data_IF_844581115231
#
_entry.id   IF_844581115231
#
_cell.length_a   1.000
_cell.length_b   1.000
_cell.length_c   1.000
_cell.angle_alpha   90.00
_cell.angle_beta   90.00
_cell.angle_gamma   90.00
#
_symmetry.space_group_name_H-M   'P 1'
#
loop_
_entity.id
_entity.type
_entity.pdbx_description
1 polymer ?
#
# COMPACT_ATOMS: atom_id res chain seq x y z
N UNK A 1 27.96 14.88 -50.13
CA UNK A 1 28.16 14.07 -50.20
C UNK A 1 29.21 14.53 -48.58
N UNK A 2 29.71 14.20 -48.13
CA UNK A 2 28.70 13.80 -46.84
C UNK A 2 28.16 14.42 -45.50
N UNK A 3 27.04 13.91 -45.71
CA UNK A 3 26.18 14.56 -44.23
C UNK A 3 26.55 13.83 -43.12
N UNK A 4 26.99 14.65 -41.77
CA UNK A 4 28.23 14.27 -40.99
C UNK A 4 26.69 14.91 -39.64
N UNK A 5 25.63 14.05 -39.30
CA UNK A 5 24.39 14.13 -38.31
C UNK A 5 24.91 13.02 -37.44
N UNK A 6 25.30 12.96 -36.03
CA UNK A 6 25.35 12.18 -35.44
C UNK A 6 24.41 11.78 -34.47
N UNK A 7 23.55 10.84 -34.18
CA UNK A 7 22.07 10.65 -33.14
C UNK A 7 22.49 10.85 -31.99
N UNK A 8 21.91 12.19 -31.49
CA UNK A 8 21.68 12.63 -30.22
C UNK A 8 21.28 11.68 -29.66
N UNK A 9 21.42 10.79 -28.70
CA UNK A 9 20.35 9.93 -27.69
C UNK A 9 19.24 10.57 -27.13
N UNK A 10 18.30 10.44 -27.48
CA UNK A 10 17.34 10.81 -27.11
C UNK A 10 17.24 10.14 -25.31
N UNK A 11 17.47 11.34 -24.61
CA UNK A 11 16.97 10.48 -23.06
C UNK A 11 15.36 10.21 -22.91
N UNK A 12 15.30 9.25 -22.61
CA UNK A 12 13.92 9.12 -22.30
C UNK A 12 13.89 9.37 -20.89
N UNK A 13 12.81 10.82 -20.98
CA UNK A 13 12.15 11.33 -19.64
C UNK A 13 11.70 10.59 -19.05
N UNK A 14 11.81 10.23 -18.07
CA UNK A 14 11.14 9.39 -16.89
C UNK A 14 9.87 10.03 -16.62
N UNK A 15 8.81 9.69 -16.66
CA UNK A 15 7.65 10.14 -16.48
C UNK A 15 7.44 10.51 -14.71
N UNK A 16 6.90 11.45 -14.28
CA UNK A 16 6.81 11.46 -12.68
C UNK A 16 5.24 10.90 -12.64
N UNK A 17 5.20 9.84 -11.76
CA UNK A 17 4.31 9.34 -11.29
C UNK A 17 4.29 7.34 -11.13
N UNK A 18 5.56 7.13 -11.27
CA UNK A 18 5.03 5.26 -10.53
C UNK A 18 6.43 5.59 -9.62
N UNK A 19 5.57 5.41 -8.49
CA UNK A 19 6.60 5.15 -7.18
C UNK A 19 6.34 3.44 -7.02
N UNK A 20 6.74 2.34 -7.90
CA UNK A 20 6.84 0.93 -7.37
C UNK A 20 7.15 0.96 -5.93
N UNK A 21 6.89 0.83 -5.04
CA UNK A 21 6.64 0.50 -3.89
C UNK A 21 7.30 -1.13 -4.08
N UNK A 22 8.70 -1.09 -3.51
CA UNK A 22 9.00 -2.45 -3.46
C UNK A 22 8.12 -3.22 -2.60
N UNK A 23 8.49 -4.66 -2.97
CA UNK A 23 7.75 -5.67 -2.37
C UNK A 23 6.99 -5.63 -0.89
N UNK A 24 5.93 -5.42 -1.05
CA UNK A 24 5.44 -5.83 0.62
C UNK A 24 4.83 -7.28 0.45
N UNK A 25 5.51 -8.47 0.60
CA UNK A 25 5.05 -10.03 0.89
C UNK A 25 3.82 -9.96 1.64
N UNK A 26 2.78 -9.63 1.20
CA UNK A 26 1.34 -9.58 2.05
C UNK A 26 0.90 -11.37 1.98
N UNK A 27 2.08 -11.85 3.18
CA UNK A 27 1.90 -12.99 3.48
C UNK A 27 0.93 -13.17 4.83
N UNK A 28 -0.28 -13.85 4.42
CA UNK A 28 -1.18 -13.70 5.77
C UNK A 28 -0.47 -14.38 7.10
N UNK A 29 -1.16 -13.27 7.99
CA UNK A 29 -0.68 -13.10 9.75
C UNK A 29 -1.82 -12.63 10.41
N UNK A 30 -0.95 -12.09 11.16
CA UNK A 30 -1.25 -11.13 12.26
C UNK A 30 -0.56 -10.65 12.96
N UNK A 31 -0.65 -9.86 14.30
CA UNK A 31 0.31 -9.06 14.74
C UNK A 31 2.11 -9.49 15.07
N UNK A 32 1.95 -10.86 14.92
CA UNK A 32 3.62 -10.92 14.78
C UNK A 32 4.46 -11.33 13.51
N UNK A 33 3.52 -11.13 12.69
CA UNK A 33 4.21 -11.19 10.86
C UNK A 33 4.05 -9.64 10.97
N UNK A 34 3.46 -8.49 11.78
CA UNK A 34 3.43 -7.35 11.48
C UNK A 34 4.48 -6.51 12.38
N UNK A 35 4.58 -7.04 13.42
CA UNK A 35 5.74 -6.52 14.47
C UNK A 35 7.17 -7.12 14.05
N UNK A 36 7.04 -7.85 12.45
CA UNK A 36 8.76 -9.03 12.17
C UNK A 36 8.95 -7.59 11.09
N UNK A 37 8.18 -6.41 11.01
CA UNK A 37 8.69 -5.41 9.71
C UNK A 37 9.30 -5.76 8.31
N UNK A 38 8.95 -6.91 7.95
CA UNK A 38 9.08 -7.58 6.67
C UNK A 38 8.37 -6.77 5.75
N UNK A 39 7.02 -6.18 5.74
CA UNK A 39 6.27 -5.54 4.71
C UNK A 39 4.84 -5.53 5.17
N UNK A 40 3.87 -5.03 4.72
CA UNK A 40 2.37 -5.26 4.81
C UNK A 40 2.17 -6.63 4.93
N UNK A 41 1.15 -7.25 5.88
CA UNK A 41 1.06 -8.63 6.30
C UNK A 41 -0.56 -8.48 5.84
N UNK A 42 -1.32 -9.45 5.16
CA UNK A 42 -2.45 -9.80 4.86
C UNK A 42 -3.47 -10.19 6.26
N UNK A 43 -3.87 -9.11 6.76
CA UNK A 43 -4.72 -9.59 8.02
C UNK A 43 -6.07 -9.76 7.95
N UNK A 44 -6.61 -10.21 6.65
CA UNK A 44 -8.24 -10.15 5.86
C UNK A 44 -9.33 -11.46 6.67
N UNK A 45 -8.36 -12.40 7.46
CA UNK A 45 -8.84 -13.44 8.11
C UNK A 45 -9.56 -12.93 9.09
N UNK A 46 -8.60 -11.91 10.13
CA UNK A 46 -8.81 -11.13 10.85
C UNK A 46 -9.91 -10.50 11.43
N UNK A 47 -9.81 -9.58 10.64
CA UNK A 47 -11.28 -8.78 9.94
C UNK A 47 -12.16 -9.51 9.25
N UNK A 48 -12.27 -10.30 8.35
CA UNK A 48 -13.58 -11.08 7.40
C UNK A 48 -13.63 -9.88 6.23
N UNK A 49 -12.63 -9.04 6.01
CA UNK A 49 -12.32 -7.87 5.18
C UNK A 49 -11.33 -8.08 4.58
N UNK A 50 -10.95 -8.22 3.06
CA UNK A 50 -9.89 -7.58 2.19
C UNK A 50 -8.66 -6.02 2.94
N UNK A 51 -8.00 -6.68 4.01
CA UNK A 51 -7.19 -5.97 4.62
C UNK A 51 -5.36 -6.10 4.31
N UNK A 52 -4.73 -4.97 4.34
CA UNK A 52 -2.96 -5.27 4.48
C UNK A 52 -2.77 -4.43 5.16
N UNK A 53 -1.70 -4.43 6.50
CA UNK A 53 -1.33 -3.86 7.31
C UNK A 53 -0.33 -3.99 7.90
N UNK A 54 0.60 -2.82 7.86
CA UNK A 54 1.84 -2.51 8.00
C UNK A 54 2.24 -1.28 9.78
N UNK A 55 3.03 -1.43 10.25
CA UNK A 55 3.47 -0.68 11.11
C UNK A 55 4.25 0.80 10.55
N UNK A 56 3.74 2.08 10.82
CA UNK A 56 4.07 3.11 10.64
C UNK A 56 5.32 3.25 9.71
N UNK A 57 6.58 2.99 10.88
CA UNK A 57 7.98 2.88 11.05
C UNK A 57 8.31 1.64 10.30
N UNK A 58 7.85 0.91 9.46
CA UNK A 58 7.97 -0.25 8.73
C UNK A 58 8.07 -0.33 7.15
N UNK A 59 7.34 1.14 6.97
CA UNK A 59 6.88 1.26 5.74
C UNK A 59 5.99 1.97 5.78
N UNK A 60 5.03 2.22 6.46
CA UNK A 60 3.64 2.73 6.25
C UNK A 60 3.42 4.43 6.38
N UNK A 61 4.48 5.32 6.92
CA UNK A 61 5.00 6.73 6.36
C UNK A 61 5.61 6.93 5.19
N UNK A 62 5.93 6.12 4.71
CA UNK A 62 6.39 5.91 3.21
C UNK A 62 4.99 5.52 2.16
N UNK A 63 3.91 4.76 2.47
CA UNK A 63 3.17 4.19 1.27
C UNK A 63 2.92 5.14 0.62
N UNK A 64 2.72 4.89 -0.68
CA UNK A 64 2.81 5.69 -1.22
C UNK A 64 1.45 6.62 -1.51
N UNK A 65 1.32 7.68 -1.57
CA UNK A 65 0.09 8.66 -1.75
C UNK A 65 -1.06 8.50 -3.01
N UNK A 66 -2.42 9.18 -2.37
CA UNK A 66 -3.28 8.43 -3.29
C UNK A 66 -3.33 8.88 -4.52
N UNK A 67 -3.90 8.32 -5.82
CA UNK A 67 -3.33 8.76 -7.43
C UNK A 67 -2.15 8.25 -7.56
N UNK A 68 -1.40 6.92 -6.98
CA UNK A 68 -0.24 6.37 -6.93
C UNK A 68 -0.99 5.15 -7.59
N UNK A 69 0.43 4.50 -8.04
CA UNK A 69 -0.15 2.66 -8.11
C UNK A 69 1.09 2.09 -7.61
N UNK A 70 0.43 0.46 -7.29
CA UNK A 70 1.31 -0.11 -6.54
C UNK A 70 1.38 -1.17 -7.06
N UNK A 71 1.95 -2.15 -7.15
CA UNK A 71 2.24 -3.63 -7.42
C UNK A 71 2.81 -4.56 -5.93
N UNK A 72 1.56 -5.38 -5.56
CA UNK A 72 1.62 -5.89 -4.57
C UNK A 72 1.70 -7.09 -4.90
N UNK A 73 3.12 -8.62 -4.37
CA UNK A 73 3.17 -9.73 -4.16
C UNK A 73 2.76 -10.26 -3.04
N UNK A 74 2.80 -11.47 -2.97
CA UNK A 74 2.12 -12.63 -1.42
C UNK A 74 0.60 -13.00 -1.67
N UNK A 75 0.40 -13.01 -0.82
CA UNK A 75 -1.36 -13.20 -0.97
C UNK A 75 -2.02 -12.32 -1.47
N UNK A 76 -2.28 -11.40 -0.97
CA UNK A 76 -2.87 -10.01 -1.90
C UNK A 76 -2.12 -9.73 -2.99
N UNK A 77 -1.66 -10.73 -4.20
CA UNK A 77 -0.59 -9.81 -4.93
C UNK A 77 -1.61 -9.46 -6.03
N UNK A 78 -1.25 -8.62 -6.75
CA UNK A 78 -2.32 -7.39 -7.75
C UNK A 78 -1.36 -6.16 -8.02
N UNK A 79 -1.48 -5.39 -9.07
CA UNK A 79 -1.57 -4.56 -9.25
C UNK A 79 -2.85 -2.97 -8.48
N UNK A 80 -2.31 -2.09 -8.06
CA UNK A 80 -3.72 -1.16 -7.31
C UNK A 80 -3.73 -0.05 -7.67
N UNK A 81 -4.56 0.77 -7.39
CA UNK A 81 -4.73 2.45 -7.51
C UNK A 81 -4.91 3.08 -6.04
N UNK A 82 -3.76 3.63 -5.40
CA UNK A 82 -3.80 4.09 -3.90
C UNK A 82 -5.40 5.35 -4.16
N UNK A 83 -6.17 4.97 -3.47
CA UNK A 83 -7.54 5.93 -3.01
C UNK A 83 -7.32 6.64 -2.03
N UNK A 84 -8.74 7.31 -1.50
CA UNK A 84 -8.18 8.48 -0.26
C UNK A 84 -8.10 7.20 0.99
N UNK A 85 -8.01 7.82 2.55
CA UNK A 85 -8.21 6.93 3.48
C UNK A 85 -9.76 7.28 3.40
N UNK A 86 -10.37 6.06 3.57
CA UNK A 86 -11.71 5.75 4.11
C UNK A 86 -12.21 5.43 5.16
N UNK A 87 -11.23 5.10 6.32
CA UNK A 87 -11.65 5.61 7.63
C UNK A 87 -10.15 5.76 8.64
N UNK A 88 -10.38 6.54 9.45
CA UNK A 88 -9.93 7.08 11.19
C UNK A 88 -10.48 6.15 11.98
N UNK A 89 -9.55 5.15 12.56
CA UNK A 89 -9.96 4.21 13.69
C UNK A 89 -9.62 3.84 14.83
N UNK A 90 -9.98 4.32 16.02
CA UNK A 90 -8.83 3.91 17.53
C UNK A 90 -9.39 2.42 18.25
N UNK A 91 -7.91 2.10 18.46
CA UNK A 91 -8.10 0.92 19.00
C UNK A 91 -8.70 0.45 20.27
N UNK A 92 -8.41 1.46 21.26
CA UNK A 92 -9.39 1.38 22.10
C UNK A 92 -11.30 1.73 22.28
N UNK A 93 -11.81 2.01 21.15
CA UNK A 93 -12.92 2.38 20.71
C UNK A 93 -13.47 1.45 19.77
N UNK A 94 -12.77 1.45 18.32
CA UNK A 94 -13.08 0.42 16.79
C UNK A 94 -12.37 -0.99 17.60
N UNK A 95 -13.86 -1.58 16.69
CA UNK A 95 -13.46 -2.94 16.30
C UNK A 95 -13.49 -3.47 14.94
N UNK A 96 -13.16 -4.74 14.70
CA UNK A 96 -13.08 -5.31 12.90
C UNK A 96 -14.53 -4.31 12.29
N UNK A 97 -15.46 -4.67 13.51
CA UNK A 97 -16.76 -4.70 12.69
C UNK A 97 -17.05 -2.63 11.75
N UNK A 98 -16.69 -2.19 12.33
CA UNK A 98 -16.04 -0.68 12.19
C UNK A 98 -15.24 -0.27 10.87
N UNK A 99 -14.47 -1.82 10.35
CA UNK A 99 -13.26 -1.56 8.91
C UNK A 99 -14.41 -1.43 7.97
N UNK A 100 -14.23 -0.61 6.95
CA UNK A 100 -14.78 -0.03 6.39
C UNK A 100 -15.05 -1.44 5.20
N UNK A 101 -16.26 -1.64 4.26
CA UNK A 101 -16.62 -3.01 3.64
C UNK A 101 -16.42 -2.50 2.42
N UNK A 102 -16.44 -3.04 1.15
CA UNK A 102 -16.86 -3.49 -0.24
C UNK A 102 -15.88 -2.77 -0.97
N UNK A 103 -14.61 -2.90 -0.06
CA UNK A 103 -13.38 -2.72 -1.40
C UNK A 103 -12.57 -3.48 -1.79
N UNK A 104 -11.88 -3.38 -2.54
CA UNK A 104 -11.05 -4.99 -3.70
C UNK A 104 -9.82 -4.87 -2.33
N UNK A 105 -9.35 -3.80 -1.85
CA UNK A 105 -8.13 -4.41 -0.24
C UNK A 105 -8.27 -2.69 0.20
N UNK A 106 -8.06 -3.08 1.51
CA UNK A 106 -7.54 -1.97 2.25
C UNK A 106 -5.95 -2.04 2.72
N UNK A 107 -5.29 -0.60 2.86
CA UNK A 107 -4.06 -0.62 3.69
C UNK A 107 -3.90 0.21 5.00
N UNK A 108 -3.69 -0.50 6.07
CA UNK A 108 -3.75 -0.03 7.21
C UNK A 108 -2.46 0.26 7.59
N UNK A 109 -2.05 1.25 8.05
CA UNK A 109 -1.10 1.99 9.19
C UNK A 109 -1.60 3.34 10.56
N UNK A 110 -0.51 3.01 11.21
CA UNK A 110 -0.76 3.88 12.30
C UNK A 110 -0.79 5.45 11.82
N UNK A 111 -2.00 6.33 12.12
CA UNK A 111 -1.79 7.43 11.51
C UNK A 111 -0.39 8.35 12.50
N UNK A 112 0.33 8.99 11.60
CA UNK A 112 1.34 9.89 12.10
C UNK A 112 2.03 9.15 13.44
N UNK A 113 2.45 7.56 13.40
CA UNK A 113 3.13 6.83 14.48
C UNK A 113 2.67 6.55 15.49
N UNK A 114 1.04 7.40 15.63
CA UNK A 114 0.10 7.09 17.02
C UNK A 114 -0.31 5.32 16.93
N UNK A 115 0.23 4.81 17.83
CA UNK A 115 -0.39 3.38 18.17
C UNK A 115 -1.99 3.28 18.65
N UNK A 116 -2.16 4.41 18.83
CA UNK A 116 -3.85 4.82 18.98
C UNK A 116 -4.47 4.72 18.02
N UNK A 117 -3.89 5.52 17.25
CA UNK A 117 -5.11 5.88 15.85
C UNK A 117 -4.79 5.17 14.49
N UNK A 118 -5.31 4.42 13.50
CA UNK A 118 -5.36 3.35 12.70
C UNK A 118 -5.67 4.35 11.57
N UNK A 119 -5.33 4.60 10.18
CA UNK A 119 -5.84 4.96 8.84
C UNK A 119 -6.07 3.67 7.89
N UNK A 120 -6.97 3.64 7.11
CA UNK A 120 -7.47 2.75 6.56
C UNK A 120 -7.55 3.69 4.74
N UNK A 121 -6.61 2.98 3.61
CA UNK A 121 -6.57 3.68 2.54
C UNK A 121 -7.22 2.25 1.42
N UNK A 122 -8.38 3.00 0.60
CA UNK A 122 -8.48 2.27 -0.62
C UNK A 122 -8.00 1.67 -1.07
N UNK A 123 -7.91 0.88 -1.86
CA UNK A 123 -6.86 -0.17 -2.89
C UNK A 123 -7.89 -0.38 -4.01
N UNK A 124 -7.97 0.53 -5.38
CA UNK A 124 -8.56 -0.28 -6.04
C UNK A 124 -7.91 -0.90 -7.06
N UNK A 125 -8.47 -2.49 -7.06
CA UNK A 125 -7.43 -3.10 -8.16
C UNK A 125 -7.51 -2.99 -9.97
N UNK A 126 -6.20 -2.59 -10.47
CA UNK A 126 -6.28 -2.48 -12.03
C UNK A 126 -5.69 -3.79 -12.50
N UNK A 127 -6.27 -4.36 -13.70
CA UNK A 127 -6.06 -5.16 -15.12
C UNK A 127 -6.48 -6.32 -14.16
#
# INVERSE_FOLDING_TARGET
MRDNTRPSRRRLAASPGSVVANRTDADAGWQNEIDACQGAVDISAHYGVPVIAEHWSCGGSQFPREGSTITLTGAASGAFRVGPVTAVLNVATDTADNVPRGFDLLYQTCRNGSSATMTFTALTRIG
#
